data_IF_301840666820
#
_entry.id   IF_301840666820
#
_cell.length_a   1.000
_cell.length_b   1.000
_cell.length_c   1.000
_cell.angle_alpha   90.00
_cell.angle_beta   90.00
_cell.angle_gamma   90.00
#
_symmetry.space_group_name_H-M   'P 1'
#
loop_
_entity.id
_entity.type
_entity.pdbx_description
1 polymer ?
#
# COMPACT_ATOMS: atom_id res chain seq x y z
N UNK A 1 -3.48 28.35 -1.71
CA UNK A 1 -3.97 27.35 -1.74
C UNK A 1 -2.83 26.35 -0.79
N UNK A 2 -1.85 26.17 -1.13
CA UNK A 2 -1.14 24.64 -0.51
C UNK A 2 -1.47 24.85 1.13
N UNK A 3 -1.09 26.39 1.48
CA UNK A 3 -0.65 26.42 3.28
C UNK A 3 -1.80 26.29 3.93
N UNK A 4 -2.94 26.32 2.66
CA UNK A 4 -4.23 26.51 4.01
C UNK A 4 -4.62 25.11 4.14
N UNK A 5 -4.49 23.85 3.21
CA UNK A 5 -4.58 22.37 3.24
C UNK A 5 -3.18 21.60 3.82
N UNK A 6 -2.13 22.10 4.07
CA UNK A 6 -1.01 21.72 5.25
C UNK A 6 -1.96 22.21 6.61
N UNK A 7 -1.80 23.30 6.89
CA UNK A 7 -2.55 23.82 8.03
C UNK A 7 -3.47 22.92 8.64
N UNK A 8 -4.70 22.60 7.84
CA UNK A 8 -5.79 21.44 8.11
C UNK A 8 -5.16 19.98 8.24
N UNK A 9 -4.06 20.23 7.15
CA UNK A 9 -3.48 18.55 7.48
C UNK A 9 -3.03 18.31 8.99
N UNK A 10 -2.79 19.27 9.19
CA UNK A 10 -1.82 18.97 10.87
C UNK A 10 -2.63 18.85 11.44
N UNK A 11 -3.80 19.72 11.35
CA UNK A 11 -4.71 20.09 12.89
C UNK A 11 -5.42 18.66 12.96
N UNK A 12 -5.13 17.67 11.43
CA UNK A 12 -6.36 16.79 11.57
C UNK A 12 -5.37 15.23 12.04
N UNK A 13 -3.67 15.40 11.67
CA UNK A 13 -3.11 14.77 12.26
C UNK A 13 -2.63 14.91 13.81
N UNK A 14 -3.20 15.32 14.43
CA UNK A 14 -3.38 15.48 16.09
C UNK A 14 -4.31 14.49 16.48
N UNK A 15 -5.40 14.14 16.06
CA UNK A 15 -6.39 13.68 16.40
C UNK A 15 -6.49 12.08 15.53
N UNK A 16 -5.19 12.06 15.19
CA UNK A 16 -4.94 10.52 14.06
C UNK A 16 -4.33 9.43 15.30
N UNK A 17 -5.49 8.54 15.75
CA UNK A 17 -4.90 7.68 16.12
C UNK A 17 -3.83 6.45 14.80
N UNK A 18 -2.84 6.39 14.81
CA UNK A 18 -1.91 5.24 14.18
C UNK A 18 -2.66 3.72 14.13
N UNK A 19 -2.65 3.36 12.84
CA UNK A 19 -2.76 1.50 12.67
C UNK A 19 -1.04 1.32 13.19
N UNK A 20 -0.37 1.58 13.24
CA UNK A 20 0.97 1.20 13.19
C UNK A 20 1.56 1.50 14.51
N UNK A 21 1.43 0.08 15.42
CA UNK A 21 2.32 0.55 17.09
C UNK A 21 3.39 1.42 16.58
N UNK A 22 3.88 2.10 18.19
CA UNK A 22 5.07 3.29 17.99
C UNK A 22 6.36 2.59 17.66
N UNK A 23 6.03 1.71 18.40
CA UNK A 23 8.00 0.52 19.03
C UNK A 23 7.97 -0.16 17.30
N UNK A 24 7.02 0.16 16.45
CA UNK A 24 7.36 -0.45 14.55
C UNK A 24 8.02 1.40 14.06
N UNK A 25 7.30 2.03 14.24
CA UNK A 25 7.85 3.05 13.91
C UNK A 25 8.85 3.60 14.62
N UNK A 26 9.29 3.56 15.75
CA UNK A 26 10.95 3.73 16.38
C UNK A 26 11.78 2.89 15.90
N UNK A 27 11.76 1.75 16.07
CA UNK A 27 12.82 0.71 15.29
C UNK A 27 12.85 1.06 13.75
N UNK A 28 11.63 1.51 12.79
CA UNK A 28 11.91 2.07 11.30
C UNK A 28 13.03 2.88 11.36
N UNK A 29 12.77 4.27 12.44
CA UNK A 29 13.38 5.46 12.89
C UNK A 29 14.54 5.46 12.81
N UNK A 30 14.92 4.43 14.00
CA UNK A 30 16.67 4.32 14.48
C UNK A 30 17.27 3.26 13.26
N UNK A 31 16.83 2.11 12.75
CA UNK A 31 17.13 1.78 12.35
C UNK A 31 17.77 2.62 10.40
N UNK A 32 17.08 3.49 10.43
CA UNK A 32 17.61 4.56 9.11
C UNK A 32 18.55 5.49 9.44
N UNK A 33 19.00 5.50 10.95
CA UNK A 33 19.45 6.92 11.88
C UNK A 33 18.43 8.29 12.16
N UNK A 34 17.61 8.13 11.95
CA UNK A 34 16.39 8.92 12.00
C UNK A 34 16.06 9.40 13.39
N UNK A 35 16.41 10.28 14.73
CA UNK A 35 15.69 10.40 15.44
C UNK A 35 14.58 11.49 15.59
N UNK A 36 13.51 11.35 16.73
CA UNK A 36 12.37 12.45 16.45
C UNK A 36 11.91 12.24 18.28
N UNK A 37 11.32 13.24 18.72
CA UNK A 37 10.54 13.69 19.49
C UNK A 37 9.13 13.51 19.43
N UNK A 38 9.12 14.65 18.17
CA UNK A 38 7.44 14.99 17.62
C UNK A 38 6.90 13.99 17.44
N UNK A 39 6.33 13.86 18.18
CA UNK A 39 4.50 12.83 17.89
C UNK A 39 4.03 12.95 16.34
N UNK A 40 3.79 14.34 16.42
CA UNK A 40 3.00 14.67 14.76
C UNK A 40 3.79 13.74 14.05
N UNK A 41 5.68 13.94 13.92
CA UNK A 41 6.39 12.69 12.19
C UNK A 41 6.32 11.84 12.57
N UNK A 42 6.15 11.21 13.85
CA UNK A 42 5.53 9.75 14.09
C UNK A 42 4.21 9.09 13.34
N UNK A 43 3.14 10.01 13.83
CA UNK A 43 1.99 9.88 12.94
C UNK A 43 2.16 9.89 11.58
N UNK A 44 2.52 10.90 11.25
CA UNK A 44 2.62 11.47 9.78
C UNK A 44 3.56 10.14 8.86
N UNK A 45 4.50 9.51 9.68
CA UNK A 45 4.92 8.32 8.82
C UNK A 45 4.03 7.20 8.76
N UNK A 46 3.76 7.02 9.77
CA UNK A 46 2.64 5.72 9.64
C UNK A 46 1.52 6.39 8.80
N UNK A 47 0.72 7.49 8.75
CA UNK A 47 -0.75 7.64 8.17
C UNK A 47 -0.05 7.60 6.29
N UNK A 48 1.39 7.86 6.05
CA UNK A 48 1.94 7.63 4.74
C UNK A 48 2.35 6.46 4.24
N UNK A 49 2.95 5.40 5.17
CA UNK A 49 3.04 4.40 5.21
C UNK A 49 1.99 3.23 5.08
N UNK A 50 0.79 3.70 6.10
CA UNK A 50 -0.55 3.13 5.85
C UNK A 50 -1.22 3.75 4.34
N UNK A 51 -1.01 5.18 4.09
CA UNK A 51 -1.52 5.48 2.61
C UNK A 51 -1.13 4.30 1.64
N UNK A 52 0.43 4.51 2.03
CA UNK A 52 0.81 3.57 0.54
C UNK A 52 0.48 2.02 -0.02
N UNK A 53 0.63 1.71 1.71
CA UNK A 53 -0.36 0.26 1.60
C UNK A 53 -1.61 0.07 0.68
N UNK A 54 -2.15 1.08 1.36
CA UNK A 54 -3.96 1.06 0.67
C UNK A 54 -3.73 1.31 -0.97
N UNK A 55 -3.11 2.28 -1.24
CA UNK A 55 -3.01 2.17 -2.69
C UNK A 55 -2.44 1.04 -3.35
N UNK A 56 -1.25 0.26 -2.81
CA UNK A 56 -1.15 -0.49 -3.46
C UNK A 56 -1.93 -1.58 -3.85
N UNK A 57 -2.54 -2.20 -2.77
CA UNK A 57 -3.79 -2.88 -2.35
C UNK A 57 -5.02 -2.78 -3.62
N UNK A 58 -5.18 -1.28 -3.72
CA UNK A 58 -6.59 -1.22 -3.78
C UNK A 58 -5.85 -1.21 -6.11
N UNK A 59 -4.71 -1.04 -6.38
CA UNK A 59 -4.47 -0.98 -7.36
C UNK A 59 -4.29 -2.19 -7.81
N UNK A 60 -3.37 -3.21 -7.18
CA UNK A 60 -3.44 -5.22 -7.24
C UNK A 60 -5.37 -5.41 -7.44
N UNK A 61 -6.23 -4.71 -6.38
CA UNK A 61 -7.13 -5.31 -6.39
C UNK A 61 -8.32 -5.10 -8.06
N UNK A 62 -7.91 -4.02 -8.67
CA UNK A 62 -8.20 -3.19 -9.78
C UNK A 62 -7.82 -4.26 -10.51
N UNK A 63 -6.15 -4.40 -11.05
CA UNK A 63 -5.50 -5.57 -11.36
C UNK A 63 -6.32 -6.90 -11.36
N UNK A 64 -6.60 -7.79 -10.36
CA UNK A 64 -7.32 -8.59 -10.23
C UNK A 64 -8.86 -8.78 -10.70
N UNK A 65 -9.17 -7.69 -10.71
CA UNK A 65 -10.64 -7.92 -11.50
C UNK A 65 -11.14 -7.45 -12.73
N UNK A 66 -9.60 -7.12 -13.68
CA UNK A 66 -9.13 -6.19 -14.91
C UNK A 66 -8.80 -8.41 -15.76
N UNK A 67 -8.21 -8.71 -15.00
CA UNK A 67 -7.82 -10.56 -15.13
C UNK A 67 -8.92 -10.96 -15.09
N UNK A 68 -9.57 -10.69 -13.87
CA UNK A 68 -10.73 -11.74 -13.96
C UNK A 68 -11.87 -11.77 -14.46
N UNK A 69 -12.39 -10.57 -15.37
CA UNK A 69 -13.27 -10.70 -16.19
C UNK A 69 -13.02 -10.70 -17.59
N UNK A 70 -11.60 -10.85 -18.05
CA UNK A 70 -10.95 -11.43 -18.98
C UNK A 70 -11.29 -13.05 -19.09
N UNK A 71 -11.21 -13.80 -17.85
CA UNK A 71 -11.17 -15.21 -17.75
C UNK A 71 -12.38 -15.69 -17.97
N UNK A 72 -13.76 -14.57 -17.22
CA UNK A 72 -14.86 -15.26 -17.10
C UNK A 72 -16.37 -14.92 -18.89
N UNK A 73 -15.11 -14.52 -19.58
CA UNK A 73 -15.52 -14.63 -20.96
C UNK A 73 -15.84 -15.52 -21.53
N UNK A 74 -14.24 -16.32 -21.29
CA UNK A 74 -14.22 -18.19 -21.40
C UNK A 74 -14.99 -19.26 -20.53
N UNK A 75 -15.98 -19.74 -21.45
CA UNK A 75 -16.76 -20.41 -20.95
C UNK A 75 -16.29 -21.85 -20.50
N UNK A 76 -15.04 -21.96 -20.42
CA UNK A 76 -14.39 -23.26 -20.06
C UNK A 76 -13.70 -23.10 -18.39
N UNK A 77 -13.72 -21.50 -18.13
CA UNK A 77 -13.41 -21.03 -16.72
C UNK A 77 -14.80 -20.63 -15.74
N UNK A 78 -14.47 -21.76 -14.83
CA UNK A 78 -15.40 -21.23 -13.53
C UNK A 78 -15.74 -20.23 -13.43
N UNK A 79 -16.21 -19.70 -13.10
CA UNK A 79 -16.97 -17.86 -11.97
C UNK A 79 -16.18 -17.79 -11.26
N UNK A 80 -14.53 -17.47 -10.48
CA UNK A 80 -14.39 -17.41 -9.26
C UNK A 80 -14.85 -16.80 -8.32
N UNK A 81 -15.25 -17.42 -7.42
CA UNK A 81 -16.35 -17.39 -5.98
C UNK A 81 -15.58 -16.10 -5.07
N UNK A 82 -14.57 -16.24 -5.19
CA UNK A 82 -13.75 -15.56 -3.76
C UNK A 82 -12.50 -14.91 -4.57
N UNK A 83 -12.51 -13.59 -4.10
CA UNK A 83 -11.34 -12.43 -4.45
C UNK A 83 -9.96 -13.05 -3.83
N UNK A 84 -9.30 -13.07 -4.43
CA UNK A 84 -7.66 -13.05 -4.10
C UNK A 84 -6.97 -12.68 -4.32
N UNK A 85 -5.72 -12.44 -3.63
CA UNK A 85 -4.83 -11.47 -3.73
C UNK A 85 -3.25 -12.58 -4.38
N UNK A 86 -3.47 -12.13 -6.07
CA UNK A 86 -2.81 -12.67 -6.91
C UNK A 86 -1.27 -12.28 -7.08
N UNK A 87 0.06 -12.93 -6.72
CA UNK A 87 1.28 -12.26 -7.02
C UNK A 87 1.20 -11.69 -8.72
N UNK A 88 0.44 -12.22 -9.37
CA UNK A 88 0.49 -10.97 -10.85
C UNK A 88 -0.47 -9.75 -10.82
N UNK A 89 -1.30 -9.87 -9.89
CA UNK A 89 -2.17 -8.97 -9.91
C UNK A 89 -1.13 -7.97 -8.86
N UNK A 90 -0.48 -8.14 -7.91
CA UNK A 90 0.34 -7.56 -7.27
C UNK A 90 2.07 -6.89 -7.77
N UNK A 91 2.39 -7.59 -8.80
CA UNK A 91 3.95 -7.15 -9.68
C UNK A 91 3.49 -5.99 -10.35
N UNK A 92 1.83 -6.31 -11.28
CA UNK A 92 1.38 -4.95 -12.57
C UNK A 92 1.40 -3.60 -11.12
N UNK A 93 0.58 -3.60 -9.91
CA UNK A 93 0.34 -2.89 -9.49
C UNK A 93 1.46 -2.19 -8.92
N UNK A 94 2.64 -3.09 -8.48
CA UNK A 94 4.02 -2.15 -8.01
C UNK A 94 4.82 -1.67 -9.14
N UNK A 95 4.66 -2.48 -10.31
CA UNK A 95 5.37 -1.77 -11.63
C UNK A 95 4.92 -0.26 -12.05
N UNK A 96 3.62 -0.14 -12.06
CA UNK A 96 2.88 1.30 -11.97
C UNK A 96 3.54 2.15 -10.58
N UNK A 97 4.20 1.67 -9.75
CA UNK A 97 4.75 2.52 -8.67
C UNK A 97 5.96 2.69 -9.02
N UNK A 98 6.75 1.88 -10.31
CA UNK A 98 8.43 1.89 -10.48
C UNK A 98 9.27 0.91 -9.88
N UNK A 99 8.50 0.02 -9.23
CA UNK A 99 8.91 -1.13 -8.37
C UNK A 99 8.91 -2.48 -9.37
N UNK A 100 9.99 -2.55 -9.75
CA UNK A 100 9.72 -3.90 -10.36
C UNK A 100 10.42 -5.06 -9.82
N UNK A 101 9.13 -6.38 -9.93
CA UNK A 101 9.11 -7.58 -9.39
C UNK A 101 9.21 -8.43 -10.32
N UNK A 102 10.20 -8.92 -11.00
CA UNK A 102 10.77 -10.24 -11.89
C UNK A 102 11.05 -11.72 -10.92
N UNK A 103 10.22 -12.03 -11.18
CA UNK A 103 10.62 -13.96 -10.74
C UNK A 103 9.87 -14.60 -11.46
N UNK A 104 10.75 -15.88 -11.61
CA UNK A 104 10.44 -16.74 -12.58
C UNK A 104 9.44 -17.49 -12.05
N UNK A 105 8.85 -18.18 -12.98
CA UNK A 105 7.47 -19.14 -12.29
C UNK A 105 7.68 -20.34 -11.87
N UNK A 106 9.43 -20.95 -12.37
CA UNK A 106 9.78 -21.99 -11.99
C UNK A 106 10.98 -21.57 -11.35
N UNK A 107 12.29 -22.31 -10.50
CA UNK A 107 13.53 -22.41 -10.68
C UNK A 107 13.57 -24.32 -11.52
N UNK A 108 14.84 -24.03 -11.84
CA UNK A 108 15.07 -25.34 -12.63
C UNK A 108 16.17 -26.20 -11.62
#
# INVERSE_FOLDING_TARGET
MEREEFEQLKEKLKDYTPLLPDSIIDYFLEKNGVSTDNEEVRKLISLMSHKFLTDVAINAQQFHKIHTKARTKDKRFSKEKKTTLQVLDLEKALEEMGVDITRPYYYK
#
